data_IF_788199504323
#
_entry.id   IF_788199504323
#
_cell.length_a   1.000
_cell.length_b   1.000
_cell.length_c   1.000
_cell.angle_alpha   90.00
_cell.angle_beta   90.00
_cell.angle_gamma   90.00
#
_symmetry.space_group_name_H-M   'P 1'
#
loop_
_entity.id
_entity.type
_entity.pdbx_description
1 polymer ?
#
# COMPACT_ATOMS: atom_id res chain seq x y z
N UNK A 1 36.92 9.28 35.92
CA UNK A 1 37.18 8.16 35.18
C UNK A 1 35.41 7.48 34.33
N UNK A 2 35.11 7.18 35.72
CA UNK A 2 33.48 6.38 35.84
C UNK A 2 32.41 7.74 35.34
N UNK A 3 32.37 8.58 35.36
CA UNK A 3 31.98 9.16 35.03
C UNK A 3 31.17 9.21 33.65
N UNK A 4 32.89 9.61 32.99
CA UNK A 4 32.47 9.96 31.46
C UNK A 4 32.21 8.43 30.50
N UNK A 5 32.08 7.46 30.85
CA UNK A 5 31.94 6.34 30.51
C UNK A 5 30.47 6.38 30.50
N UNK A 6 29.64 6.74 31.63
CA UNK A 6 27.95 6.55 31.97
C UNK A 6 27.71 7.45 30.99
N UNK A 7 28.19 8.69 30.39
CA UNK A 7 27.59 9.51 29.47
C UNK A 7 27.82 9.34 28.33
N UNK A 8 29.13 8.54 28.10
CA UNK A 8 28.62 7.93 26.35
C UNK A 8 28.00 6.85 26.60
N UNK A 9 27.81 5.95 27.44
CA UNK A 9 26.90 5.28 27.06
C UNK A 9 24.95 5.89 27.05
N UNK A 10 24.78 6.60 27.83
CA UNK A 10 23.97 7.45 27.97
C UNK A 10 23.52 7.73 26.41
N UNK A 11 24.56 8.98 26.08
CA UNK A 11 24.47 9.42 24.89
C UNK A 11 24.23 8.34 23.74
N UNK A 12 24.89 7.32 23.52
CA UNK A 12 24.56 6.24 22.31
C UNK A 12 23.29 5.48 22.82
N UNK A 13 22.84 5.40 23.97
CA UNK A 13 21.35 4.78 24.23
C UNK A 13 20.59 5.96 23.68
N UNK A 14 20.91 7.23 23.90
CA UNK A 14 19.60 8.05 23.24
C UNK A 14 19.81 8.30 21.68
N UNK A 15 20.91 8.10 21.00
CA UNK A 15 21.10 8.07 19.37
C UNK A 15 20.09 7.02 19.18
N UNK A 16 20.94 5.72 19.90
CA UNK A 16 19.71 4.67 19.30
C UNK A 16 18.32 5.15 18.91
N UNK A 17 18.06 5.50 20.28
CA UNK A 17 16.59 5.70 20.15
C UNK A 17 16.06 6.52 19.46
N UNK A 18 16.47 7.36 19.61
CA UNK A 18 16.42 8.42 17.73
C UNK A 18 16.44 8.12 16.85
N UNK A 19 16.93 7.37 16.45
CA UNK A 19 17.28 5.88 15.10
C UNK A 19 15.83 5.68 14.91
N UNK A 20 15.94 4.73 15.92
CA UNK A 20 14.87 3.79 15.95
C UNK A 20 13.74 4.51 16.07
N UNK A 21 12.74 5.79 16.48
CA UNK A 21 12.32 6.38 16.16
C UNK A 21 11.91 6.96 15.14
N UNK A 22 12.80 7.49 14.57
CA UNK A 22 12.93 7.97 13.41
C UNK A 22 12.66 6.65 12.27
N UNK A 23 12.71 5.71 12.03
CA UNK A 23 12.48 4.44 11.45
C UNK A 23 11.05 4.41 11.60
N UNK A 24 10.81 4.21 12.86
CA UNK A 24 9.09 3.75 13.11
C UNK A 24 8.07 4.94 12.14
N UNK A 25 8.27 6.25 12.86
CA UNK A 25 7.58 7.25 12.34
C UNK A 25 8.11 7.14 11.09
N UNK A 26 8.86 7.05 10.25
CA UNK A 26 9.01 6.93 8.25
C UNK A 26 7.95 5.72 8.08
N UNK A 27 7.96 4.59 8.66
CA UNK A 27 7.31 3.39 8.55
C UNK A 27 5.93 3.91 8.62
N UNK A 28 4.92 4.37 9.79
CA UNK A 28 3.87 4.51 9.95
C UNK A 28 3.62 5.79 9.13
N UNK A 29 4.53 6.33 8.75
CA UNK A 29 4.13 7.30 7.53
C UNK A 29 3.83 6.83 6.20
N UNK A 30 4.40 5.59 5.22
CA UNK A 30 4.44 4.84 4.69
C UNK A 30 2.97 4.09 4.76
N UNK A 31 2.67 3.10 5.82
CA UNK A 31 1.71 3.06 6.02
C UNK A 31 0.42 3.59 5.82
N UNK A 32 0.31 4.98 6.37
CA UNK A 32 -0.79 5.64 6.63
C UNK A 32 -0.86 6.36 4.76
N UNK A 33 -0.01 6.32 4.08
CA UNK A 33 -0.13 6.87 2.57
C UNK A 33 -0.32 5.11 1.80
N UNK A 34 0.06 4.42 2.02
CA UNK A 34 -0.86 3.16 1.61
C UNK A 34 -1.66 3.10 1.53
N UNK A 35 -2.33 3.10 3.30
CA UNK A 35 -3.89 3.09 3.72
C UNK A 35 -4.93 4.00 2.97
N UNK A 36 -4.56 5.10 2.80
CA UNK A 36 -5.18 6.20 1.88
C UNK A 36 -5.21 6.26 0.06
N UNK A 37 -4.07 5.40 -0.23
CA UNK A 37 -4.14 5.07 -1.74
C UNK A 37 -5.06 3.85 -1.37
N UNK A 38 -5.16 3.05 -1.11
CA UNK A 38 -6.05 1.50 -0.86
C UNK A 38 -7.46 2.40 -0.62
N UNK A 39 -8.16 3.09 0.35
CA UNK A 39 -9.04 3.79 0.64
C UNK A 39 -9.82 4.40 -0.79
N UNK A 40 -8.75 5.51 -1.39
CA UNK A 40 -9.28 6.00 -2.24
C UNK A 40 -9.60 4.97 -3.36
N UNK A 41 -8.87 3.88 -3.80
CA UNK A 41 -8.78 2.72 -4.78
C UNK A 41 -10.12 2.27 -4.43
N UNK A 42 -10.38 1.54 -3.11
CA UNK A 42 -11.88 1.15 -2.82
C UNK A 42 -12.67 2.00 -2.97
N UNK A 43 -12.95 3.41 -3.23
CA UNK A 43 -13.71 3.85 -3.12
C UNK A 43 -14.65 4.43 -5.03
N UNK A 44 -13.28 4.33 -5.60
CA UNK A 44 -13.45 4.39 -6.93
C UNK A 44 -13.76 3.34 -7.59
N UNK A 45 -13.81 1.65 -6.99
CA UNK A 45 -14.41 0.53 -7.10
C UNK A 45 -16.06 0.46 -6.55
N UNK A 46 -15.99 1.42 -5.66
CA UNK A 46 -17.53 1.52 -5.48
C UNK A 46 -18.16 2.54 -6.03
N UNK A 47 -17.70 3.46 -6.77
CA UNK A 47 -18.26 4.55 -7.36
C UNK A 47 -18.57 3.72 -8.93
N UNK A 48 -17.85 3.49 -9.35
CA UNK A 48 -17.58 2.47 -10.44
C UNK A 48 -18.97 1.40 -10.38
N UNK A 49 -18.99 0.64 -9.43
CA UNK A 49 -19.90 -0.29 -9.43
C UNK A 49 -21.10 0.12 -9.14
N UNK A 50 -21.60 1.12 -8.37
CA UNK A 50 -22.64 1.62 -7.88
C UNK A 50 -22.82 1.98 -9.49
N UNK A 51 -23.00 3.15 -10.16
CA UNK A 51 -22.84 3.73 -11.53
C UNK A 51 -23.17 2.86 -12.48
N UNK A 52 -22.51 1.62 -12.35
CA UNK A 52 -22.93 0.77 -13.19
C UNK A 52 -24.19 -0.32 -13.07
N UNK A 53 -24.49 -0.11 -11.51
CA UNK A 53 -25.94 -0.35 -11.50
C UNK A 53 -27.34 0.36 -11.57
N UNK A 54 -26.31 1.63 -11.06
CA UNK A 54 -27.57 2.86 -11.45
C UNK A 54 -27.93 2.91 -12.66
N UNK A 55 -26.66 2.72 -13.56
CA UNK A 55 -26.99 2.45 -15.32
C UNK A 55 -28.19 1.32 -15.88
N UNK A 56 -27.85 0.19 -15.15
CA UNK A 56 -28.20 -0.62 -15.47
C UNK A 56 -30.21 -0.52 -14.90
N UNK A 57 -30.44 0.14 -14.15
CA UNK A 57 -31.71 -0.27 -13.74
C UNK A 57 -32.87 1.24 -14.29
N UNK A 58 -31.26 2.06 -14.51
CA UNK A 58 -32.34 3.40 -15.37
C UNK A 58 -32.50 2.41 -17.30
N UNK A 59 -31.87 1.95 -17.31
CA UNK A 59 -31.83 0.86 -18.69
C UNK A 59 -33.00 0.08 -18.75
N UNK A 60 -33.11 -0.54 -17.41
CA UNK A 60 -34.18 -1.68 -17.42
C UNK A 60 -35.84 -0.86 -17.80
N UNK A 61 -35.88 0.53 -17.00
CA UNK A 61 -36.68 1.15 -16.67
C UNK A 61 -37.21 1.60 -17.90
N UNK A 62 -36.17 1.77 -18.64
CA UNK A 62 -36.62 2.94 -19.84
C UNK A 62 -37.24 1.81 -20.96
N UNK A 63 -36.37 0.08 -21.14
CA UNK A 63 -36.96 -0.68 -22.01
C UNK A 63 -38.29 -1.23 -21.88
N UNK A 64 -38.49 -1.25 -20.31
CA UNK A 64 -40.24 -1.65 -19.80
C UNK A 64 -41.16 -0.28 -20.46
N UNK A 65 -40.85 0.61 -20.70
CA UNK A 65 -41.97 1.75 -21.10
C UNK A 65 -41.83 1.86 -22.92
N UNK A 66 -40.77 1.66 -23.29
CA UNK A 66 -40.54 1.62 -24.94
C UNK A 66 -40.77 0.20 -25.74
N UNK A 67 -41.66 0.42 -25.82
CA UNK A 67 -41.63 -1.07 -27.28
C UNK A 67 -40.86 -1.01 -28.49
N UNK A 68 -39.65 -1.36 -27.99
CA UNK A 68 -38.44 -1.64 -28.90
C UNK A 68 -37.91 -0.02 -29.28
N UNK A 69 -37.17 -0.28 -28.66
CA UNK A 69 -35.64 0.49 -29.14
C UNK A 69 -34.70 0.76 -27.83
N UNK A 70 -33.34 0.65 -28.64
CA UNK A 70 -32.15 0.77 -27.27
C UNK A 70 -31.86 1.48 -26.61
N UNK A 71 -31.81 1.55 -25.57
CA UNK A 71 -31.62 2.10 -24.78
C UNK A 71 -29.52 2.44 -24.81
N UNK A 72 -30.43 4.22 -25.41
CA UNK A 72 -28.89 5.37 -25.36
C UNK A 72 -28.83 5.38 -23.75
N UNK A 73 -27.76 5.32 -23.59
CA UNK A 73 -26.66 5.88 -22.58
C UNK A 73 -26.68 7.22 -23.28
N UNK A 74 -26.98 8.53 -22.10
CA UNK A 74 -26.45 9.36 -22.22
C UNK A 74 -24.62 10.00 -22.57
N UNK A 75 -24.55 10.03 -23.56
CA UNK A 75 -22.65 10.76 -23.68
C UNK A 75 -21.80 11.44 -22.01
N UNK A 76 -22.95 12.25 -21.26
CA UNK A 76 -22.45 12.20 -19.93
C UNK A 76 -22.28 10.96 -19.05
N UNK A 77 -23.21 10.30 -19.31
CA UNK A 77 -23.02 9.14 -18.34
C UNK A 77 -22.22 8.02 -18.46
N UNK A 78 -22.03 7.91 -20.41
CA UNK A 78 -20.65 7.01 -21.06
C UNK A 78 -19.46 8.02 -20.09
N UNK A 79 -18.92 9.03 -20.36
CA UNK A 79 -17.95 9.71 -19.65
C UNK A 79 -17.80 9.61 -18.59
N UNK A 80 -18.42 9.71 -17.64
CA UNK A 80 -18.36 9.42 -16.35
C UNK A 80 -18.01 8.11 -15.77
N UNK A 81 -18.53 7.04 -16.43
CA UNK A 81 -18.10 5.28 -16.34
C UNK A 81 -16.38 5.42 -16.59
N UNK A 82 -16.18 5.93 -17.41
CA UNK A 82 -14.78 6.10 -18.27
C UNK A 82 -14.23 6.21 -17.37
N UNK A 83 -14.26 7.86 -16.94
CA UNK A 83 -13.60 8.77 -15.97
C UNK A 83 -13.59 8.02 -14.84
N UNK A 84 -14.04 7.09 -14.12
CA UNK A 84 -13.60 6.19 -13.14
C UNK A 84 -12.93 5.09 -13.44
N UNK A 85 -13.02 4.15 -14.75
CA UNK A 85 -12.49 3.45 -15.18
C UNK A 85 -10.62 4.05 -15.19
N UNK A 86 -10.72 4.98 -15.95
CA UNK A 86 -8.97 4.97 -16.01
C UNK A 86 -8.79 5.78 -14.38
N UNK A 87 -9.83 6.33 -13.51
CA UNK A 87 -8.86 6.27 -12.12
C UNK A 87 -8.39 5.13 -11.55
N UNK A 88 -9.63 4.11 -11.12
CA UNK A 88 -8.98 3.14 -11.26
C UNK A 88 -7.38 2.45 -11.96
N UNK A 89 -8.04 2.25 -13.38
CA UNK A 89 -6.25 1.91 -13.97
C UNK A 89 -4.91 2.59 -14.06
N UNK A 90 -5.35 4.36 -13.72
CA UNK A 90 -3.99 5.12 -13.51
C UNK A 90 -3.38 4.30 -11.75
N UNK A 91 -4.55 4.36 -10.79
CA UNK A 91 -4.48 3.99 -9.12
C UNK A 91 -3.50 2.39 -9.27
N UNK A 92 -3.99 1.59 -10.20
CA UNK A 92 -3.56 -0.11 -10.07
C UNK A 92 -2.05 0.05 -10.57
N UNK A 93 -0.93 -0.50 -10.50
CA UNK A 93 0.44 -0.24 -11.03
C UNK A 93 0.48 -1.24 -12.14
N UNK A 94 0.01 -0.70 -13.79
CA UNK A 94 0.28 -1.22 -14.96
C UNK A 94 1.52 -1.85 -15.41
N UNK A 95 2.88 -1.52 -14.76
CA UNK A 95 4.27 -1.85 -14.46
C UNK A 95 4.13 -2.56 -14.23
N UNK A 96 4.09 -3.36 -12.94
CA UNK A 96 4.24 -4.93 -12.49
C UNK A 96 2.62 -5.40 -11.86
N UNK A 97 1.56 -5.36 -12.52
CA UNK A 97 0.45 -6.13 -11.76
C UNK A 97 0.87 -7.58 -11.41
N UNK A 98 -0.25 -7.86 -9.95
CA UNK A 98 -0.60 -8.89 -9.56
C UNK A 98 -1.33 -9.77 -10.55
N UNK A 99 -1.53 -11.16 -10.29
CA UNK A 99 -2.05 -12.06 -11.17
C UNK A 99 -3.75 -11.27 -11.40
N UNK A 100 -4.28 -10.77 -10.01
CA UNK A 100 -5.19 -10.55 -9.39
C UNK A 100 -5.72 -9.10 -9.66
N UNK A 101 -4.69 -7.89 -9.85
CA UNK A 101 -4.64 -6.74 -10.75
C UNK A 101 -5.01 -6.77 -12.08
N UNK A 102 -4.01 -7.91 -12.76
CA UNK A 102 -4.24 -8.26 -14.78
C UNK A 102 -5.89 -8.68 -14.32
N UNK A 103 -6.86 -9.62 -13.54
CA UNK A 103 -7.47 -10.52 -14.14
C UNK A 103 -8.72 -9.17 -13.74
N UNK A 104 -8.65 -8.54 -13.05
CA UNK A 104 -9.49 -6.94 -13.28
C UNK A 104 -9.28 -5.97 -14.07
N UNK A 105 -7.87 -5.80 -14.10
CA UNK A 105 -7.65 -5.24 -15.55
C UNK A 105 -8.28 -5.82 -16.91
N UNK A 106 -8.07 -6.81 -17.51
CA UNK A 106 -8.43 -7.75 -17.90
C UNK A 106 -10.20 -7.97 -18.59
N UNK A 107 -10.77 -7.96 -16.99
CA UNK A 107 -12.38 -7.71 -16.42
C UNK A 107 -12.41 -5.96 -17.43
N UNK A 108 -12.26 -5.48 -16.73
CA UNK A 108 -12.17 -3.92 -17.38
C UNK A 108 -12.21 -3.74 -18.72
N UNK A 109 -11.03 -3.99 -19.58
CA UNK A 109 -11.05 -3.58 -20.83
C UNK A 109 -12.16 -4.22 -21.37
N UNK A 110 -12.58 -5.64 -21.44
CA UNK A 110 -13.33 -6.86 -21.93
C UNK A 110 -14.74 -5.99 -21.94
N UNK A 111 -14.78 -5.39 -21.21
CA UNK A 111 -16.65 -4.68 -20.70
C UNK A 111 -16.64 -3.37 -21.36
N UNK A 112 -14.94 -2.60 -21.47
CA UNK A 112 -15.19 -1.24 -22.31
C UNK A 112 -15.54 -1.26 -23.13
N UNK A 113 -14.29 -2.19 -24.12
CA UNK A 113 -14.46 -2.73 -25.58
C UNK A 113 -15.76 -2.86 -26.45
N UNK A 114 -16.20 -3.43 -25.65
CA UNK A 114 -17.67 -3.83 -26.63
C UNK A 114 -18.86 -2.43 -26.37
N UNK A 115 -18.35 -1.74 -26.11
CA UNK A 115 -19.95 -0.51 -25.44
C UNK A 115 -20.99 -1.25 -24.62
N UNK A 116 -21.16 -2.72 -23.85
CA UNK A 116 -22.08 -3.30 -23.89
C UNK A 116 -22.26 -3.58 -22.47
N UNK A 117 -22.39 -2.14 -21.74
CA UNK A 117 -22.34 -1.87 -20.75
C UNK A 117 -23.88 -2.78 -19.64
N UNK A 118 -24.37 -2.93 -20.96
CA UNK A 118 -25.85 -4.10 -20.55
C UNK A 118 -25.35 -5.35 -20.54
N UNK A 119 -24.26 -6.27 -20.67
CA UNK A 119 -23.66 -7.00 -19.87
C UNK A 119 -23.75 -7.33 -18.58
N UNK A 120 -22.83 -5.93 -18.08
CA UNK A 120 -22.44 -5.44 -16.54
C UNK A 120 -23.61 -6.29 -16.02
N UNK A 121 -24.63 -6.03 -16.38
CA UNK A 121 -26.35 -6.24 -15.78
C UNK A 121 -26.64 -7.23 -14.85
N UNK A 122 -25.97 -8.60 -15.30
CA UNK A 122 -26.03 -9.67 -15.14
C UNK A 122 -25.62 -9.75 -13.17
N UNK A 123 -25.96 -10.09 -12.81
CA UNK A 123 -25.89 -10.45 -11.24
C UNK A 123 -24.86 -11.24 -10.99
N UNK A 124 -24.47 -12.48 -11.83
CA UNK A 124 -23.23 -13.09 -11.49
C UNK A 124 -21.78 -12.38 -12.30
N UNK A 125 -22.34 -11.44 -13.04
CA UNK A 125 -20.93 -10.37 -13.59
C UNK A 125 -20.72 -9.29 -12.46
N UNK A 126 -21.64 -8.77 -11.89
CA UNK A 126 -21.59 -7.75 -10.67
C UNK A 126 -20.45 -8.62 -9.64
N UNK A 127 -21.30 -9.96 -9.42
CA UNK A 127 -20.59 -10.59 -8.05
C UNK A 127 -18.98 -11.04 -8.67
N UNK A 128 -18.91 -11.86 -10.07
CA UNK A 128 -17.66 -11.62 -10.14
C UNK A 128 -16.51 -10.26 -10.44
N UNK A 129 -17.10 -9.36 -10.81
CA UNK A 129 -16.28 -7.88 -10.49
C UNK A 129 -16.01 -7.24 -9.12
N UNK A 130 -17.17 -8.22 -8.04
CA UNK A 130 -17.00 -7.49 -6.35
C UNK A 130 -15.79 -8.92 -5.85
N UNK A 131 -15.90 -10.02 -6.24
CA UNK A 131 -14.90 -10.69 -5.86
C UNK A 131 -13.45 -10.33 -6.80
N UNK A 132 -13.67 -9.79 -8.07
CA UNK A 132 -12.00 -10.05 -8.16
C UNK A 132 -11.85 -8.73 -7.81
N UNK A 133 -12.36 -7.43 -7.60
CA UNK A 133 -12.03 -6.39 -6.69
C UNK A 133 -11.75 -6.67 -5.24
N UNK A 134 -12.11 -7.27 -4.37
CA UNK A 134 -12.41 -7.71 -2.83
C UNK A 134 -10.74 -8.86 -3.27
N UNK A 135 -10.43 -9.60 -3.99
CA UNK A 135 -9.45 -10.41 -3.95
C UNK A 135 -8.31 -9.26 -3.89
N UNK A 136 -8.25 -8.19 -5.29
CA UNK A 136 -6.76 -6.98 -5.37
C UNK A 136 -7.07 -6.28 -3.75
N UNK A 137 -7.76 -5.66 -3.49
CA UNK A 137 -7.44 -5.17 -2.02
C UNK A 137 -6.86 -6.02 -0.89
N UNK A 138 -7.40 -7.51 -0.78
CA UNK A 138 -6.92 -8.54 -0.17
C UNK A 138 -5.51 -8.38 -0.39
N UNK A 139 -5.12 -8.68 -1.51
CA UNK A 139 -3.35 -8.38 -1.91
C UNK A 139 -2.71 -7.39 -1.39
N UNK A 140 -3.53 -6.23 -1.70
CA UNK A 140 -2.79 -4.82 -1.48
C UNK A 140 -3.20 -4.77 -0.01
N UNK A 141 -4.09 -5.49 0.63
CA UNK A 141 -3.65 -4.97 2.31
C UNK A 141 -2.86 -6.28 2.94
N UNK A 142 -2.53 -7.31 2.32
CA UNK A 142 -1.45 -8.16 2.82
C UNK A 142 -0.12 -7.85 2.65
N UNK A 143 0.64 -7.17 1.37
CA UNK A 143 1.32 -6.28 1.05
C UNK A 143 1.12 -4.97 2.10
N UNK A 144 0.99 -4.16 2.57
CA UNK A 144 0.93 -3.09 3.59
C UNK A 144 0.93 -3.79 4.89
N UNK A 145 0.76 -5.14 5.28
CA UNK A 145 0.95 -5.48 6.54
C UNK A 145 2.26 -6.37 6.59
N UNK A 146 2.67 -6.63 5.59
CA UNK A 146 3.86 -7.62 5.44
C UNK A 146 4.69 -6.68 5.41
N UNK A 147 4.48 -5.33 5.58
CA UNK A 147 5.95 -4.07 5.35
C UNK A 147 6.35 -4.22 4.06
N UNK A 148 7.12 -3.37 3.70
CA UNK A 148 8.33 -2.97 2.28
C UNK A 148 9.15 -3.94 2.49
N UNK A 149 10.67 -4.75 2.15
CA UNK A 149 11.48 -5.32 2.39
C UNK A 149 12.26 -4.26 2.75
N UNK A 150 12.06 -2.80 2.59
CA UNK A 150 12.46 -1.65 3.04
C UNK A 150 12.84 -1.82 4.84
N UNK A 151 11.55 -2.04 5.31
CA UNK A 151 11.74 -2.32 6.61
C UNK A 151 12.12 -3.02 7.40
N UNK A 152 12.28 -4.23 6.91
CA UNK A 152 12.89 -5.68 7.63
C UNK A 152 14.65 -5.29 6.99
N UNK A 153 15.04 -4.68 6.42
CA UNK A 153 16.43 -4.35 6.12
C UNK A 153 16.77 -2.78 6.85
N UNK A 154 16.34 -1.99 6.90
CA UNK A 154 16.14 -0.98 7.82
C UNK A 154 16.19 -1.45 9.28
N UNK A 155 15.27 -1.61 9.87
CA UNK A 155 15.52 -2.91 10.99
C UNK A 155 16.71 -3.80 11.41
N UNK A 156 17.34 -4.36 10.27
CA UNK A 156 17.81 -5.13 10.65
C UNK A 156 19.31 -4.39 10.59
N UNK A 157 19.75 -3.23 9.57
CA UNK A 157 20.64 -2.14 9.71
C UNK A 157 21.04 -1.94 10.85
N UNK A 158 19.55 -1.61 11.99
CA UNK A 158 19.24 -0.47 13.13
C UNK A 158 20.64 -1.54 14.16
N UNK A 159 19.73 -2.61 13.82
CA UNK A 159 20.51 -3.70 14.69
C UNK A 159 21.68 -3.52 14.88
N UNK A 160 22.28 -4.30 13.35
CA UNK A 160 23.58 -4.46 13.57
C UNK A 160 24.93 -2.95 14.12
N UNK A 161 24.08 -2.04 13.48
CA UNK A 161 25.28 -0.73 13.78
C UNK A 161 24.77 -0.93 15.19
N UNK A 162 24.03 -0.72 15.93
CA UNK A 162 23.55 -0.92 17.48
C UNK A 162 24.47 -2.08 17.86
N UNK A 163 24.86 -3.03 17.89
CA UNK A 163 25.94 -4.31 17.90
C UNK A 163 27.11 -3.94 17.80
N UNK A 164 27.65 -3.18 16.72
CA UNK A 164 28.75 -2.70 16.52
C UNK A 164 29.23 -1.48 17.24
N UNK A 165 28.26 -1.00 17.22
CA UNK A 165 28.98 0.28 18.38
C UNK A 165 28.57 0.37 19.80
N UNK A 166 28.24 -0.63 20.50
CA UNK A 166 28.28 -1.74 21.74
C UNK A 166 29.51 -2.15 21.90
N UNK A 167 29.73 -2.83 20.51
CA UNK A 167 31.55 -3.59 20.91
C UNK A 167 32.35 -2.58 20.41
N UNK A 168 32.34 -1.44 19.82
CA UNK A 168 33.03 -0.40 19.93
C UNK A 168 33.64 -0.17 21.35
N UNK A 169 32.61 0.83 22.26
CA UNK A 169 32.51 0.95 23.61
C UNK A 169 32.91 0.02 24.14
N UNK A 170 32.58 -1.44 24.56
CA UNK A 170 33.62 -2.10 25.09
C UNK A 170 34.81 -2.55 25.40
N UNK A 171 35.26 -2.42 23.41
CA UNK A 171 36.79 -2.89 23.30
C UNK A 171 37.45 -1.35 23.22
N UNK A 172 37.02 -0.07 23.37
CA UNK A 172 37.74 0.95 23.64
C UNK A 172 37.85 1.28 25.02
N UNK A 173 37.01 0.90 26.26
CA UNK A 173 36.86 0.53 27.75
C UNK A 173 38.10 -0.29 28.16
N UNK A 174 37.72 -1.62 27.67
CA UNK A 174 39.68 -2.72 28.02
C UNK A 174 40.68 -2.24 27.24
N UNK A 175 40.75 -1.51 26.39
CA UNK A 175 42.20 -0.91 26.05
C UNK A 175 42.24 0.36 26.92
N UNK A 176 41.77 1.09 27.17
CA UNK A 176 41.55 2.47 28.06
C UNK A 176 42.22 1.80 29.45
N UNK A 177 41.47 0.45 30.14
CA UNK A 177 42.27 -0.24 31.05
C UNK A 177 43.53 -0.88 31.13
N UNK A 178 43.68 -1.19 30.05
CA UNK A 178 44.60 -2.00 29.74
C UNK A 178 46.06 -0.92 29.95
N UNK A 179 45.67 -0.31 29.24
CA UNK A 179 46.87 1.07 28.74
C UNK A 179 47.28 1.66 30.16
N UNK A 180 46.40 2.19 31.09
CA UNK A 180 46.45 2.72 32.28
C UNK A 180 47.57 1.61 32.85
N UNK A 181 47.03 0.11 33.37
CA UNK A 181 47.75 -0.85 33.78
C UNK A 181 48.91 -1.18 33.87
N UNK A 182 49.05 -0.84 32.35
CA UNK A 182 50.89 -0.86 31.87
C UNK A 182 51.62 0.31 31.94
N UNK A 183 50.91 1.22 31.81
CA UNK A 183 51.31 2.54 32.47
C UNK A 183 51.97 2.92 33.68
N UNK A 184 51.02 1.89 34.69
CA UNK A 184 51.33 2.18 36.18
C UNK A 184 52.74 0.62 36.91
N UNK A 185 52.90 0.31 35.42
CA UNK A 185 53.98 -1.09 35.65
C UNK A 185 55.19 0.00 35.78
N UNK A 186 56.33 0.00 36.51
CA UNK A 186 57.56 0.61 36.21
C UNK A 186 58.86 0.41 36.03
#
# INVERSE_FOLDING_TARGET
MTEVWVVLLAACLAAFAAIVGLIITKEIKIAEFRQAWINELRASLCELSSKLTYLSEKSARKSSVANGDVCVLNDEDIYDVYKIIYQVKLRINSLSPSPEERSLLEFLDKHTECHHFSTFLLKDTQEQFLNLCASVLKNEWERVKTGGRFYVNSGNLAKILFVYSMLGVFAFGIWSIASQLLADFP
#
